data_IF_326904809318
#
_entry.id   IF_326904809318
#
_cell.length_a   1.000
_cell.length_b   1.000
_cell.length_c   1.000
_cell.angle_alpha   90.00
_cell.angle_beta   90.00
_cell.angle_gamma   90.00
#
_symmetry.space_group_name_H-M   'P 1'
#
loop_
_entity.id
_entity.type
_entity.pdbx_description
1 polymer ?
#
# COMPACT_ATOMS: atom_id res chain seq x y z
N UNK A 1 -19.70 4.56 -14.66
CA UNK A 1 -20.60 3.87 -15.70
C UNK A 1 -20.86 2.33 -16.02
N UNK A 2 -21.82 1.90 -15.16
CA UNK A 2 -21.66 -0.03 -14.86
C UNK A 2 -22.54 -0.23 -16.37
N UNK A 3 -22.65 -1.02 -16.99
CA UNK A 3 -23.37 -1.40 -18.22
C UNK A 3 -23.87 -2.32 -17.13
N UNK A 4 -25.27 -2.52 -17.22
CA UNK A 4 -26.27 -3.56 -16.36
C UNK A 4 -26.17 -5.14 -16.97
N UNK A 5 -26.22 -4.69 -18.12
CA UNK A 5 -26.56 -6.18 -18.87
C UNK A 5 -25.56 -6.70 -19.23
N UNK A 6 -24.06 -6.33 -19.07
CA UNK A 6 -22.74 -7.12 -19.74
C UNK A 6 -21.96 -7.81 -19.18
N UNK A 7 -21.89 -8.82 -19.19
CA UNK A 7 -21.38 -10.20 -18.73
C UNK A 7 -19.85 -10.29 -19.34
N UNK A 8 -19.31 -9.81 -20.23
CA UNK A 8 -18.17 -9.56 -21.11
C UNK A 8 -17.55 -8.49 -21.47
N UNK A 9 -16.36 -8.39 -20.94
CA UNK A 9 -15.30 -7.25 -21.75
C UNK A 9 -15.40 -7.18 -23.11
N UNK A 10 -15.67 -8.06 -24.21
CA UNK A 10 -15.98 -7.65 -25.31
C UNK A 10 -16.85 -7.07 -25.78
N UNK A 11 -18.26 -7.40 -25.09
CA UNK A 11 -19.91 -6.68 -25.09
C UNK A 11 -19.08 -5.04 -24.35
N UNK A 12 -18.51 -4.90 -23.12
CA UNK A 12 -18.61 -3.49 -22.84
C UNK A 12 -18.10 -2.60 -23.48
N UNK A 13 -16.95 -3.34 -24.67
CA UNK A 13 -16.35 -2.56 -25.81
C UNK A 13 -17.29 -2.25 -26.86
N UNK A 14 -17.69 -3.38 -27.16
CA UNK A 14 -18.58 -2.77 -28.12
C UNK A 14 -19.79 -2.28 -27.78
N UNK A 15 -20.37 -1.83 -26.56
CA UNK A 15 -21.57 -1.01 -25.93
C UNK A 15 -20.90 0.46 -25.57
N UNK A 16 -19.30 0.23 -25.46
CA UNK A 16 -18.94 1.79 -25.05
C UNK A 16 -18.86 2.79 -25.68
N UNK A 17 -19.55 4.21 -25.78
CA UNK A 17 -19.57 4.73 -26.33
C UNK A 17 -17.93 5.27 -26.81
N UNK A 18 -17.56 5.08 -28.44
CA UNK A 18 -16.20 5.82 -28.42
C UNK A 18 -15.59 7.10 -27.75
N UNK A 19 -14.56 6.45 -27.72
CA UNK A 19 -13.49 7.67 -26.27
C UNK A 19 -13.54 8.92 -27.26
N UNK A 20 -14.28 10.17 -26.65
CA UNK A 20 -14.43 11.19 -27.18
C UNK A 20 -13.34 12.10 -27.33
N UNK A 21 -12.36 11.50 -28.70
CA UNK A 21 -11.00 12.01 -28.70
C UNK A 21 -11.15 13.47 -29.43
N UNK A 22 -12.04 14.33 -29.03
CA UNK A 22 -12.24 15.75 -29.91
C UNK A 22 -11.27 16.58 -29.72
N UNK A 23 -10.18 16.37 -28.97
CA UNK A 23 -8.97 17.38 -29.62
C UNK A 23 -7.75 16.44 -29.99
N UNK A 24 -6.66 17.17 -30.30
CA UNK A 24 -5.28 16.36 -31.35
C UNK A 24 -4.79 15.83 -29.96
N UNK A 25 -5.12 16.44 -28.46
CA UNK A 25 -4.69 15.98 -27.75
C UNK A 25 -4.96 14.62 -26.95
N UNK A 26 -5.74 15.03 -26.76
CA UNK A 26 -6.40 13.53 -26.58
C UNK A 26 -6.48 12.32 -27.14
N UNK A 27 -6.11 12.65 -28.82
CA UNK A 27 -6.24 11.56 -29.65
C UNK A 27 -4.69 10.97 -29.32
N UNK A 28 -3.54 11.73 -29.21
CA UNK A 28 -2.14 11.66 -28.99
C UNK A 28 -1.88 10.79 -27.60
N UNK A 29 -2.65 11.37 -26.46
CA UNK A 29 -2.63 10.75 -25.19
C UNK A 29 -3.35 9.46 -25.05
N UNK A 30 -4.46 9.10 -25.92
CA UNK A 30 -5.08 7.89 -26.38
C UNK A 30 -4.11 7.06 -27.10
N UNK A 31 -3.56 7.45 -28.16
CA UNK A 31 -2.32 6.92 -28.59
C UNK A 31 -1.26 6.02 -27.62
N UNK A 32 -0.94 7.29 -27.10
CA UNK A 32 0.20 7.12 -25.81
C UNK A 32 -0.08 5.67 -24.93
N UNK A 33 -1.19 5.77 -24.20
CA UNK A 33 -2.28 5.05 -23.58
C UNK A 33 -2.03 3.43 -24.34
N UNK A 34 -2.49 3.34 -25.31
CA UNK A 34 -2.46 2.54 -26.27
C UNK A 34 -1.31 1.07 -26.46
N UNK A 35 -0.38 2.38 -26.69
CA UNK A 35 1.57 1.55 -27.05
C UNK A 35 1.92 1.05 -25.78
N UNK A 36 1.08 1.55 -24.46
CA UNK A 36 1.88 1.40 -23.36
C UNK A 36 1.13 -0.18 -22.72
N UNK A 37 -0.16 0.12 -22.63
CA UNK A 37 -0.89 -1.23 -23.21
C UNK A 37 -0.42 -2.60 -23.84
N UNK A 38 -0.09 -2.17 -24.64
CA UNK A 38 0.39 -3.34 -25.94
C UNK A 38 1.78 -3.65 -25.53
N UNK A 39 2.97 -2.64 -24.90
CA UNK A 39 4.01 -3.54 -24.36
C UNK A 39 3.66 -4.13 -22.64
N UNK A 40 2.85 -3.57 -22.11
CA UNK A 40 2.29 -3.92 -20.70
C UNK A 40 2.26 -5.60 -20.96
N UNK A 41 1.09 -5.61 -22.43
CA UNK A 41 0.62 -7.12 -21.98
C UNK A 41 2.28 -7.81 -22.82
N UNK A 42 2.63 -7.49 -23.75
CA UNK A 42 3.87 -7.97 -24.13
C UNK A 42 4.90 -8.67 -22.96
N UNK A 43 5.31 -7.69 -21.93
CA UNK A 43 5.50 -8.03 -21.00
C UNK A 43 5.65 -8.87 -19.87
N UNK A 44 3.94 -8.68 -20.07
CA UNK A 44 3.32 -9.89 -19.21
C UNK A 44 3.80 -11.71 -19.48
N UNK A 45 3.97 -11.19 -21.20
CA UNK A 45 3.79 -12.52 -21.58
C UNK A 45 5.12 -13.16 -21.28
N UNK A 46 6.16 -12.31 -21.92
CA UNK A 46 7.59 -12.70 -21.47
C UNK A 46 7.89 -13.10 -19.88
N UNK A 47 7.29 -11.68 -18.98
CA UNK A 47 7.25 -12.28 -17.88
C UNK A 47 6.98 -13.80 -17.09
N UNK A 48 5.90 -14.22 -17.83
CA UNK A 48 4.80 -15.77 -17.52
C UNK A 48 5.72 -16.56 -18.10
N UNK A 49 6.20 -16.54 -19.46
CA UNK A 49 7.05 -17.59 -19.91
C UNK A 49 8.77 -17.70 -19.27
N UNK A 50 8.90 -16.77 -18.84
CA UNK A 50 10.41 -16.55 -17.97
C UNK A 50 10.28 -17.43 -16.75
N UNK A 51 8.60 -16.94 -15.83
CA UNK A 51 8.83 -17.61 -15.14
C UNK A 51 8.55 -19.40 -14.74
N UNK A 52 7.59 -19.61 -15.91
CA UNK A 52 7.40 -21.09 -16.54
C UNK A 52 8.84 -22.01 -16.41
N UNK A 53 9.83 -21.27 -17.09
CA UNK A 53 11.55 -21.16 -17.86
C UNK A 53 12.17 -21.59 -16.02
N UNK A 54 12.01 -20.74 -15.30
CA UNK A 54 13.12 -20.28 -13.87
C UNK A 54 12.41 -20.74 -12.43
N UNK A 55 11.81 -21.76 -12.34
CA UNK A 55 10.85 -22.01 -11.81
C UNK A 55 11.55 -22.15 -9.88
N UNK A 56 13.12 -22.32 -10.05
CA UNK A 56 14.13 -22.09 -9.00
C UNK A 56 14.03 -20.61 -8.51
N UNK A 57 14.46 -19.35 -9.31
CA UNK A 57 14.54 -18.27 -8.85
C UNK A 57 13.06 -17.82 -8.26
N UNK A 58 12.04 -18.33 -9.07
CA UNK A 58 10.99 -17.31 -8.61
C UNK A 58 10.70 -18.30 -7.17
N UNK A 59 10.39 -19.06 -6.59
CA UNK A 59 10.70 -20.03 -5.11
C UNK A 59 11.72 -18.94 -4.72
N UNK A 60 13.17 -18.88 -5.17
CA UNK A 60 13.78 -18.15 -4.33
C UNK A 60 13.08 -16.67 -3.83
N UNK A 61 12.70 -16.17 -4.78
CA UNK A 61 12.53 -14.63 -4.78
C UNK A 61 10.93 -14.66 -3.93
N UNK A 62 10.39 -15.28 -3.66
CA UNK A 62 9.08 -15.67 -2.56
C UNK A 62 9.73 -16.06 -1.35
N UNK A 63 10.62 -16.85 -0.94
CA UNK A 63 11.08 -16.91 -0.19
C UNK A 63 11.74 -15.76 0.58
N UNK A 64 12.69 -14.94 -0.09
CA UNK A 64 13.45 -13.71 0.47
C UNK A 64 12.60 -12.98 0.68
N UNK A 65 11.06 -12.59 0.23
CA UNK A 65 10.21 -11.35 0.09
C UNK A 65 9.05 -12.25 1.47
N UNK A 66 8.87 -13.53 1.66
CA UNK A 66 8.37 -13.80 2.65
C UNK A 66 9.03 -13.35 3.72
N UNK A 67 10.27 -14.10 4.13
CA UNK A 67 11.25 -13.43 5.35
C UNK A 67 11.09 -12.33 5.61
N UNK A 68 11.36 -11.54 4.06
CA UNK A 68 11.36 -10.14 4.67
C UNK A 68 10.37 -9.47 5.11
N UNK A 69 9.36 -9.61 4.26
CA UNK A 69 7.54 -9.27 4.72
C UNK A 69 7.67 -9.57 6.42
N UNK A 70 8.14 -10.75 6.78
CA UNK A 70 7.96 -11.29 8.12
C UNK A 70 8.86 -10.43 9.20
N UNK A 71 9.94 -9.89 8.59
CA UNK A 71 10.78 -9.54 9.24
C UNK A 71 10.27 -8.02 9.65
N UNK A 72 10.17 -6.96 8.48
CA UNK A 72 9.45 -5.94 8.56
C UNK A 72 7.81 -5.48 8.93
N UNK A 73 7.03 -7.03 9.49
CA UNK A 73 5.83 -7.09 10.09
C UNK A 73 6.30 -7.07 11.41
N UNK A 74 7.08 -7.59 12.06
CA UNK A 74 7.86 -7.80 13.55
C UNK A 74 7.96 -6.51 13.70
N UNK A 75 8.94 -5.81 13.29
CA UNK A 75 9.74 -4.30 13.28
C UNK A 75 8.32 -3.36 12.92
N UNK A 76 7.38 -3.54 12.42
CA UNK A 76 6.30 -2.56 12.47
C UNK A 76 5.59 -2.69 13.76
N UNK A 77 5.53 -3.70 14.51
CA UNK A 77 4.88 -4.81 15.86
C UNK A 77 5.19 -3.60 16.64
N UNK A 78 7.06 -4.04 16.88
CA UNK A 78 7.74 -3.74 18.18
C UNK A 78 7.17 -1.91 17.90
N UNK A 79 7.56 -1.09 16.59
CA UNK A 79 7.61 0.10 16.23
C UNK A 79 6.35 0.64 17.21
N UNK A 80 5.16 -0.10 16.69
CA UNK A 80 3.81 0.07 17.24
C UNK A 80 3.63 0.11 18.81
N UNK A 81 4.04 -0.90 19.36
CA UNK A 81 4.00 -0.88 20.74
C UNK A 81 4.62 -0.11 21.44
N UNK A 82 6.25 -0.06 20.85
CA UNK A 82 6.81 1.62 21.47
C UNK A 82 6.19 2.78 21.59
N UNK A 83 5.60 3.47 20.16
CA UNK A 83 4.58 3.92 20.72
C UNK A 83 3.59 4.64 21.36
N UNK A 84 3.08 2.80 21.59
CA UNK A 84 1.24 3.34 22.69
C UNK A 84 2.00 3.37 23.82
N UNK A 85 3.44 2.57 23.84
CA UNK A 85 4.14 2.55 25.70
C UNK A 85 4.61 4.25 25.94
N UNK A 86 4.94 4.46 25.02
CA UNK A 86 5.81 6.10 24.75
C UNK A 86 4.53 7.27 25.20
N UNK A 87 3.21 7.16 24.50
CA UNK A 87 1.98 7.65 24.80
C UNK A 87 1.57 7.36 25.47
N UNK A 88 1.23 6.51 26.01
CA UNK A 88 0.72 5.72 27.40
C UNK A 88 1.18 6.36 28.79
N UNK A 89 2.73 6.75 28.84
CA UNK A 89 3.72 7.11 29.83
C UNK A 89 3.70 8.74 29.76
N UNK A 90 3.48 9.37 28.70
CA UNK A 90 3.51 11.32 28.22
C UNK A 90 2.07 11.48 29.14
N UNK A 91 1.32 10.54 28.70
CA UNK A 91 -0.39 11.02 29.31
C UNK A 91 -0.33 11.19 30.61
N UNK A 92 0.36 9.70 31.16
CA UNK A 92 0.21 9.47 32.63
C UNK A 92 0.96 10.67 33.56
N UNK A 93 2.23 10.84 33.00
CA UNK A 93 2.67 12.09 33.67
C UNK A 93 2.35 13.44 33.46
N UNK A 94 1.17 13.37 32.43
CA UNK A 94 0.71 14.79 32.38
C UNK A 94 -0.85 15.00 33.33
N UNK A 95 -1.36 13.49 33.27
CA UNK A 95 -2.52 13.73 34.40
C UNK A 95 -1.84 13.80 35.62
N UNK A 96 -0.43 13.27 36.25
CA UNK A 96 0.20 13.43 37.47
C UNK A 96 0.50 14.84 37.74
N UNK A 97 0.59 15.77 36.80
CA UNK A 97 0.59 17.37 36.45
C UNK A 97 -0.11 17.66 37.11
N UNK A 98 -1.73 17.29 36.31
CA UNK A 98 -2.79 18.05 36.29
C UNK A 98 -3.28 17.42 37.75
N UNK A 99 -3.17 16.47 38.54
CA UNK A 99 -3.29 16.56 39.66
C UNK A 99 -2.74 16.46 40.88
N UNK A 100 -1.33 17.82 40.44
CA UNK A 100 -0.62 18.84 41.50
C UNK A 100 0.54 18.20 41.91
N UNK A 101 1.38 16.52 41.24
CA UNK A 101 2.10 16.12 41.25
C UNK A 101 3.20 16.34 40.96
N UNK A 102 4.31 15.61 40.65
CA UNK A 102 5.66 16.22 40.29
C UNK A 102 6.14 15.03 39.45
N UNK A 103 6.13 15.57 37.68
CA UNK A 103 6.35 14.10 36.68
C UNK A 103 8.30 13.92 36.91
N UNK A 104 8.20 13.53 36.34
CA UNK A 104 10.07 12.56 36.28
C UNK A 104 10.58 13.55 34.79
N UNK A 105 9.45 14.49 34.17
CA UNK A 105 9.99 15.13 33.06
C UNK A 105 9.93 16.49 32.93
N UNK A 106 11.13 17.28 32.39
CA UNK A 106 11.18 18.71 32.49
C UNK A 106 9.95 19.27 31.31
N UNK A 107 9.34 20.47 32.24
CA UNK A 107 8.70 21.30 31.60
C UNK A 107 8.95 21.36 29.87
N UNK A 108 9.93 21.39 29.77
CA UNK A 108 10.38 21.72 28.09
C UNK A 108 10.89 20.15 27.15
N UNK A 109 10.68 18.93 27.89
CA UNK A 109 11.08 17.92 27.74
C UNK A 109 10.21 17.47 26.42
N UNK A 110 11.10 16.97 25.24
CA UNK A 110 10.47 16.87 24.20
C UNK A 110 9.66 15.10 24.14
N UNK A 111 9.71 14.82 25.35
CA UNK A 111 8.48 13.08 25.54
C UNK A 111 7.64 13.78 25.75
N UNK A 112 7.48 14.87 25.74
CA UNK A 112 5.81 15.53 26.03
C UNK A 112 4.86 15.61 24.75
N UNK A 113 5.65 15.76 23.45
CA UNK A 113 5.36 15.71 22.58
C UNK A 113 4.38 14.16 21.77
N UNK A 114 5.02 13.22 22.82
CA UNK A 114 4.40 11.85 22.73
C UNK A 114 2.93 11.59 22.84
N UNK A 115 2.41 12.55 23.63
CA UNK A 115 1.04 12.55 23.78
C UNK A 115 0.33 12.59 22.69
N UNK A 116 0.57 13.34 21.76
CA UNK A 116 0.38 14.06 20.34
C UNK A 116 0.45 12.59 19.04
N UNK A 117 1.19 11.54 19.80
CA UNK A 117 1.67 10.21 18.70
C UNK A 117 0.24 9.57 18.39
N UNK A 118 -0.33 9.34 16.68
CA UNK A 118 -1.17 8.65 16.38
C UNK A 118 -1.45 7.58 17.05
N UNK A 119 -2.06 6.84 17.43
CA UNK A 119 -2.01 5.25 18.23
C UNK A 119 -2.76 4.44 17.29
N UNK A 120 -3.87 5.19 16.67
CA UNK A 120 -4.97 4.55 16.00
C UNK A 120 -4.14 3.40 14.87
N UNK A 121 -4.93 2.33 14.58
CA UNK A 121 -4.48 1.35 13.20
C UNK A 121 -5.02 2.37 11.37
N UNK A 122 -5.42 3.71 11.57
CA UNK A 122 -6.12 4.00 10.55
C UNK A 122 -4.92 4.58 9.66
N UNK A 123 -3.53 4.61 10.07
CA UNK A 123 -2.68 4.88 8.87
C UNK A 123 -2.76 3.76 7.99
N UNK A 124 -3.61 3.87 7.38
CA UNK A 124 -3.46 2.91 5.90
C UNK A 124 -2.72 3.65 5.26
N UNK A 125 -1.60 3.83 5.47
CA UNK A 125 -0.45 3.60 4.44
C UNK A 125 -0.34 2.51 4.07
N UNK A 126 -0.94 2.10 2.75
CA UNK A 126 -1.14 1.41 1.70
C UNK A 126 -0.82 -0.42 2.36
N UNK A 127 -2.15 -0.83 2.54
CA UNK A 127 -1.92 -2.20 2.49
C UNK A 127 -2.10 -2.57 0.88
N UNK A 128 -0.85 -2.44 0.27
CA UNK A 128 -0.34 -3.44 -0.50
C UNK A 128 0.65 -4.23 -0.18
N UNK A 129 -0.18 -5.19 0.82
CA UNK A 129 0.16 -6.42 0.67
C UNK A 129 -0.05 -7.07 -0.80
N UNK A 130 1.29 -6.82 -1.65
CA UNK A 130 1.13 -7.44 -3.17
C UNK A 130 0.63 -8.77 -2.98
N UNK A 131 -0.75 -8.89 -3.15
CA UNK A 131 -1.81 -10.34 -3.08
C UNK A 131 -0.78 -11.29 -4.10
N UNK A 132 0.14 -12.03 -3.76
CA UNK A 132 0.41 -12.51 -4.65
C UNK A 132 0.00 -14.02 -4.56
N UNK A 133 -1.38 -14.04 -4.61
CA UNK A 133 -2.34 -14.87 -5.00
C UNK A 133 -2.98 -15.32 -6.03
N UNK A 134 -2.95 -14.16 -6.64
CA UNK A 134 -3.63 -13.78 -8.08
C UNK A 134 -3.15 -14.66 -9.11
N UNK A 135 -2.06 -15.25 -9.63
CA UNK A 135 -1.09 -16.16 -10.58
C UNK A 135 -1.76 -17.16 -10.83
N UNK A 136 -2.79 -18.09 -10.64
CA UNK A 136 -3.34 -19.13 -10.75
C UNK A 136 -4.13 -19.16 -12.43
#
# INVERSE_FOLDING_TARGET
>A
MNFQDVHMLQQALDVALPPRLNSAQDRAEHTARQRRLLVAQEDKWVMAEWRRRHPEDVAYEQEYWAQRCEEDTRRRREERLDRRWRKALASAHADLVAAGGRSFFTENDDRWLDIRLSTSDDTNDHDDGDDWSDWE
#
